data_IF_288967308179
#
_entry.id   IF_288967308179
#
_cell.length_a   1.000
_cell.length_b   1.000
_cell.length_c   1.000
_cell.angle_alpha   90.00
_cell.angle_beta   90.00
_cell.angle_gamma   90.00
#
_symmetry.space_group_name_H-M   'P 1'
#
loop_
_entity.id
_entity.type
_entity.pdbx_description
1 polymer ?
#
# COMPACT_ATOMS: atom_id res chain seq x y z
N UNK A 1 -14.96 -4.09 -8.52
CA UNK A 1 -15.91 -4.51 -8.00
C UNK A 1 -17.35 -3.76 -8.16
N UNK A 2 -18.20 -4.32 -8.27
CA UNK A 2 -20.00 -3.84 -8.73
C UNK A 2 -20.43 -3.15 -7.43
N UNK A 3 -20.40 -1.71 -6.95
CA UNK A 3 -20.61 -0.34 -6.29
C UNK A 3 -21.83 -0.71 -5.12
N UNK A 4 -22.81 -1.52 -5.86
CA UNK A 4 -24.05 -1.70 -5.57
C UNK A 4 -23.89 -3.05 -4.64
N UNK A 5 -22.67 -4.05 -4.78
CA UNK A 5 -22.84 -4.93 -3.98
C UNK A 5 -21.66 -5.05 -2.75
N UNK A 6 -20.91 -4.01 -3.02
CA UNK A 6 -20.12 -3.35 -1.53
C UNK A 6 -21.23 -2.43 -1.05
N UNK A 7 -21.85 -1.96 -1.61
CA UNK A 7 -23.00 -1.13 -0.11
C UNK A 7 -23.57 -2.22 0.53
N UNK A 8 -23.99 -3.80 -0.32
CA UNK A 8 -24.72 -4.26 0.35
C UNK A 8 -24.07 -4.95 1.45
N UNK A 9 -22.91 -5.57 1.16
CA UNK A 9 -21.71 -5.74 2.37
C UNK A 9 -21.29 -4.67 3.36
N UNK A 10 -21.60 -3.50 2.93
CA UNK A 10 -21.59 -2.66 4.88
C UNK A 10 -22.48 -2.24 5.38
N UNK A 11 -23.73 -2.99 4.44
CA UNK A 11 -25.38 -2.53 5.73
C UNK A 11 -25.22 -4.06 5.91
N UNK A 12 -25.19 -4.81 5.35
CA UNK A 12 -25.40 -6.06 6.10
C UNK A 12 -24.40 -6.22 6.87
N UNK A 13 -23.03 -5.75 7.36
CA UNK A 13 -22.06 -5.61 8.97
C UNK A 13 -23.01 -4.53 9.70
N UNK A 14 -23.29 -3.25 9.16
CA UNK A 14 -23.91 -2.62 10.54
C UNK A 14 -24.74 -3.12 10.89
N UNK A 15 -26.11 -3.98 10.40
CA UNK A 15 -27.41 -4.41 10.61
C UNK A 15 -26.39 -5.82 11.77
N UNK A 16 -25.57 -6.37 11.46
CA UNK A 16 -24.84 -7.48 12.21
C UNK A 16 -24.29 -6.50 13.07
N UNK A 17 -23.30 -5.87 13.30
CA UNK A 17 -23.46 -4.81 14.40
C UNK A 17 -24.62 -4.81 15.25
N UNK A 18 -25.69 -3.72 14.92
CA UNK A 18 -26.51 -3.44 15.55
C UNK A 18 -27.56 -4.21 16.53
N UNK A 19 -27.19 -6.20 15.65
CA UNK A 19 -28.46 -6.37 15.79
C UNK A 19 -27.99 -8.23 16.86
N UNK A 20 -26.56 -8.03 16.36
CA UNK A 20 -25.85 -9.17 17.09
C UNK A 20 -24.82 -8.86 17.14
N UNK A 21 -23.76 -7.47 18.09
CA UNK A 21 -22.60 -7.09 18.71
C UNK A 21 -21.41 -8.61 18.73
N UNK A 22 -21.97 -9.50 19.23
CA UNK A 22 -20.70 -10.39 19.70
C UNK A 22 -20.66 -11.28 18.38
N UNK A 23 -21.82 -11.25 17.43
CA UNK A 23 -21.38 -12.01 16.35
C UNK A 23 -20.21 -11.53 15.63
N UNK A 24 -20.79 -10.41 15.29
CA UNK A 24 -20.12 -8.99 14.76
C UNK A 24 -18.85 -8.55 14.84
N UNK A 25 -18.40 -8.88 16.35
CA UNK A 25 -17.22 -8.55 16.59
C UNK A 25 -16.26 -10.22 16.42
N UNK A 26 -17.00 -11.17 16.46
CA UNK A 26 -16.16 -12.52 16.31
C UNK A 26 -15.84 -12.51 14.88
N UNK A 27 -16.93 -12.19 13.65
CA UNK A 27 -16.94 -12.61 12.54
C UNK A 27 -15.78 -11.13 12.09
N UNK A 28 -15.81 -10.00 12.27
CA UNK A 28 -14.44 -9.50 12.08
C UNK A 28 -13.40 -9.34 12.47
N UNK A 29 -13.26 -10.23 14.35
CA UNK A 29 -12.07 -10.62 14.08
C UNK A 29 -11.59 -11.82 13.51
N UNK A 30 -12.48 -12.85 13.12
CA UNK A 30 -12.19 -14.31 11.99
C UNK A 30 -11.42 -13.78 10.62
N UNK A 31 -12.23 -12.92 9.96
CA UNK A 31 -11.95 -12.76 8.83
C UNK A 31 -11.28 -11.49 8.48
N UNK A 32 -10.96 -10.25 9.32
CA UNK A 32 -10.21 -8.96 9.69
C UNK A 32 -8.93 -9.49 10.49
N UNK A 33 -8.78 -10.88 11.27
CA UNK A 33 -7.63 -10.65 11.57
C UNK A 33 -6.72 -11.12 11.02
N UNK A 34 -6.35 -11.91 9.73
CA UNK A 34 -5.96 -11.97 8.74
C UNK A 34 -5.06 -10.48 8.72
N UNK A 35 -5.48 -9.09 8.98
CA UNK A 35 -5.28 -7.58 8.54
C UNK A 35 -4.13 -7.80 10.19
N UNK A 36 -4.76 -8.25 11.10
CA UNK A 36 -3.88 -8.21 12.66
C UNK A 36 -2.99 -9.44 12.51
N UNK A 37 -2.34 -9.65 11.36
CA UNK A 37 -1.12 -10.84 11.55
C UNK A 37 -0.21 -10.33 10.56
N UNK A 38 -0.08 -9.12 10.58
CA UNK A 38 0.90 -8.65 10.42
C UNK A 38 1.91 -7.91 10.50
N UNK A 39 3.03 -8.89 9.82
CA UNK A 39 4.64 -8.79 10.91
C UNK A 39 5.20 -7.63 10.23
N UNK A 40 5.42 -7.00 11.88
CA UNK A 40 6.62 -5.87 11.54
C UNK A 40 7.94 -6.32 11.48
N UNK A 41 8.45 -5.99 10.53
CA UNK A 41 9.92 -5.90 10.20
C UNK A 41 10.44 -4.62 10.07
N UNK A 42 11.93 -4.03 10.42
CA UNK A 42 12.69 -3.21 10.41
C UNK A 42 14.03 -3.43 9.08
N UNK A 43 13.46 -3.28 7.72
CA UNK A 43 13.87 -3.28 6.61
C UNK A 43 15.19 -1.94 6.55
N UNK A 44 16.36 -2.49 6.05
CA UNK A 44 17.33 -0.99 5.51
C UNK A 44 16.83 -0.36 4.48
N UNK A 45 17.55 1.04 5.28
CA UNK A 45 16.80 1.84 3.70
C UNK A 45 18.42 2.07 2.77
N UNK A 46 17.77 1.84 1.40
CA UNK A 46 19.01 1.81 0.29
C UNK A 46 18.86 3.16 -0.34
N UNK A 47 17.99 3.92 -1.08
CA UNK A 47 18.24 5.70 -1.53
C UNK A 47 16.61 6.13 -1.66
N UNK A 48 16.60 7.19 -1.66
CA UNK A 48 14.91 7.67 -2.16
C UNK A 48 15.00 8.01 -3.48
N UNK A 49 13.45 8.03 -4.30
CA UNK A 49 13.74 8.39 -5.46
C UNK A 49 12.12 9.32 -5.25
N UNK A 50 12.25 10.30 -6.12
CA UNK A 50 11.35 11.49 -6.38
C UNK A 50 10.64 10.86 -7.97
N UNK A 51 9.22 11.54 -7.90
CA UNK A 51 8.23 11.35 -8.85
C UNK A 51 7.17 12.22 -9.08
N UNK A 52 6.69 12.71 -10.10
CA UNK A 52 5.42 13.69 -9.98
C UNK A 52 4.15 13.00 -9.27
N UNK A 53 3.33 13.64 -9.09
CA UNK A 53 2.03 13.50 -8.60
C UNK A 53 1.13 14.24 -9.99
N UNK A 54 0.51 13.57 -11.26
CA UNK A 54 -0.12 14.28 -11.92
C UNK A 54 -1.98 14.13 -11.74
N UNK A 55 -2.34 15.31 -12.29
CA UNK A 55 -3.54 15.24 -12.70
C UNK A 55 -4.13 15.55 -13.65
N UNK A 56 -5.35 14.92 -14.59
CA UNK A 56 -5.60 14.94 -15.32
C UNK A 56 -6.32 16.17 -15.51
N UNK A 57 -5.83 17.38 -16.23
CA UNK A 57 -6.28 18.83 -16.54
C UNK A 57 -7.44 18.78 -17.64
N UNK A 58 -6.88 18.00 -18.76
CA UNK A 58 -7.80 18.35 -19.84
C UNK A 58 -7.54 16.92 -20.84
N UNK A 59 -8.94 16.34 -21.30
CA UNK A 59 -8.64 15.39 -21.72
C UNK A 59 -9.82 15.00 -23.17
N UNK A 60 -9.04 15.04 -24.13
CA UNK A 60 -9.49 15.21 -25.20
C UNK A 60 -9.82 13.87 -26.35
N UNK A 61 -10.66 13.58 -27.06
CA UNK A 61 -10.87 12.13 -27.91
C UNK A 61 -9.09 11.66 -28.38
N UNK A 62 -8.13 12.37 -28.45
CA UNK A 62 -7.09 11.72 -28.93
C UNK A 62 -6.12 12.48 -27.90
N UNK A 63 -6.05 13.14 -26.64
CA UNK A 63 -4.95 13.50 -26.01
C UNK A 63 -5.21 13.74 -24.16
N UNK A 64 -4.31 13.49 -23.59
CA UNK A 64 -4.89 13.50 -22.20
C UNK A 64 -3.14 14.52 -22.33
N UNK A 65 -4.35 15.65 -21.53
CA UNK A 65 -3.06 16.77 -20.75
C UNK A 65 -3.33 16.69 -19.60
N UNK A 66 -1.99 16.37 -18.35
CA UNK A 66 -1.29 16.13 -17.14
C UNK A 66 -1.08 17.31 -16.45
N UNK A 67 -1.57 17.94 -15.67
CA UNK A 67 -0.18 19.04 -14.54
C UNK A 67 -0.07 18.44 -13.37
N UNK A 68 1.17 18.80 -12.75
CA UNK A 68 1.65 18.14 -11.80
C UNK A 68 0.82 19.24 -10.57
N UNK A 69 1.02 17.78 -9.29
CA UNK A 69 0.24 18.49 -8.33
C UNK A 69 1.04 18.64 -7.56
N UNK A 70 1.98 17.79 -6.79
CA UNK A 70 3.30 18.01 -6.20
C UNK A 70 4.44 16.63 -6.46
N UNK A 71 5.42 16.55 -5.94
CA UNK A 71 6.38 15.42 -5.68
C UNK A 71 5.92 14.14 -4.44
N UNK A 72 5.93 12.71 -5.25
CA UNK A 72 6.27 11.65 -4.50
C UNK A 72 7.60 11.24 -4.14
N UNK A 73 7.99 11.25 -3.00
CA UNK A 73 8.87 10.82 -2.55
C UNK A 73 8.62 9.51 -1.80
N UNK A 74 9.67 8.09 -2.15
CA UNK A 74 9.41 6.98 -2.62
C UNK A 74 10.85 6.50 -1.93
N UNK A 75 10.65 6.30 -0.41
CA UNK A 75 12.19 5.68 0.16
C UNK A 75 11.88 3.67 0.02
N UNK A 76 12.97 3.73 -0.77
CA UNK A 76 13.58 2.26 -0.93
C UNK A 76 14.32 1.70 0.23
N UNK A 77 13.80 0.66 0.45
CA UNK A 77 14.32 0.01 1.29
C UNK A 77 14.53 -1.79 0.76
N UNK A 78 15.58 -2.58 1.67
CA UNK A 78 15.56 -4.15 1.75
C UNK A 78 15.47 -4.85 3.17
N UNK A 79 15.17 -6.26 2.63
CA UNK A 79 15.03 -6.88 3.58
C UNK A 79 15.22 -7.96 3.22
N UNK A 80 15.65 -9.02 4.38
CA UNK A 80 15.15 -10.79 4.23
C UNK A 80 14.32 -11.42 4.61
N UNK A 81 13.33 -10.87 4.94
CA UNK A 81 11.72 -11.03 5.96
C UNK A 81 11.08 -11.29 4.32
N UNK A 82 10.96 -10.99 3.21
CA UNK A 82 9.91 -10.85 2.43
C UNK A 82 10.51 -11.99 1.84
N UNK A 83 8.98 -12.65 0.74
CA UNK A 83 9.40 -13.70 0.23
C UNK A 83 10.52 -13.65 -0.72
N UNK A 84 11.71 -14.63 -0.59
CA UNK A 84 12.82 -14.57 -1.93
C UNK A 84 12.09 -14.59 -3.42
N UNK A 85 12.68 -13.86 -4.19
CA UNK A 85 12.29 -14.07 -5.53
C UNK A 85 12.85 -14.93 -6.42
N UNK A 86 11.83 -15.66 -7.07
CA UNK A 86 12.38 -16.57 -8.19
C UNK A 86 12.81 -16.03 -9.61
N UNK A 87 14.32 -16.03 -9.39
CA UNK A 87 15.32 -15.71 -10.72
C UNK A 87 15.90 -16.77 -11.43
N UNK A 88 15.56 -16.82 -13.03
CA UNK A 88 16.98 -18.09 -13.66
C UNK A 88 17.96 -17.61 -13.30
N UNK A 89 18.91 -18.43 -12.90
CA UNK A 89 20.12 -18.33 -13.08
C UNK A 89 20.93 -16.92 -13.90
N UNK A 90 20.69 -16.78 -15.41
CA UNK A 90 21.00 -16.48 -16.26
C UNK A 90 20.05 -14.76 -16.28
N UNK A 91 19.42 -14.57 -15.39
CA UNK A 91 18.28 -13.44 -15.23
C UNK A 91 18.96 -11.69 -15.84
N UNK A 92 20.24 -12.05 -14.96
CA UNK A 92 21.04 -10.50 -15.44
C UNK A 92 21.42 -10.40 -16.93
N UNK A 93 21.03 -11.70 -17.80
CA UNK A 93 21.86 -11.58 -19.38
C UNK A 93 20.15 -11.14 -20.06
N UNK A 94 18.85 -11.76 -19.77
CA UNK A 94 18.02 -10.98 -20.06
C UNK A 94 17.03 -10.37 -19.07
N UNK A 95 17.72 -9.57 -18.39
CA UNK A 95 16.90 -8.58 -17.49
C UNK A 95 15.44 -7.88 -18.01
N UNK A 96 14.78 -7.71 -19.59
CA UNK A 96 13.93 -6.98 -20.24
C UNK A 96 12.74 -8.28 -20.30
N UNK A 97 13.36 -9.84 -19.66
CA UNK A 97 12.05 -10.47 -19.98
C UNK A 97 11.80 -11.34 -18.49
N UNK A 98 12.41 -10.54 -17.10
CA UNK A 98 11.76 -10.92 -15.91
C UNK A 98 10.47 -11.42 -15.77
N UNK A 99 10.17 -12.37 -14.99
CA UNK A 99 8.47 -12.47 -14.92
C UNK A 99 8.60 -11.64 -13.21
N UNK A 100 8.20 -10.62 -13.42
CA UNK A 100 8.12 -9.52 -12.25
C UNK A 100 7.08 -10.56 -11.01
N UNK A 101 5.64 -11.28 -11.89
CA UNK A 101 5.08 -12.01 -10.56
C UNK A 101 5.73 -12.74 -10.19
N UNK A 102 7.35 -12.80 -9.91
CA UNK A 102 7.76 -13.98 -9.13
C UNK A 102 9.47 -13.04 -7.87
N UNK A 103 8.66 -11.60 -7.82
CA UNK A 103 9.72 -10.42 -7.33
C UNK A 103 8.08 -9.76 -6.16
N UNK A 104 8.84 -9.94 -4.89
CA UNK A 104 7.39 -9.93 -4.23
C UNK A 104 8.04 -7.83 -3.55
N UNK A 105 7.66 -7.33 -3.71
CA UNK A 105 7.47 -5.69 -3.64
C UNK A 105 6.62 -5.67 -2.45
N UNK A 106 6.35 -5.20 -1.21
CA UNK A 106 5.65 -4.38 0.03
C UNK A 106 5.34 -2.80 -0.38
N UNK A 107 4.68 -2.37 -0.99
CA UNK A 107 4.46 -0.95 -0.78
C UNK A 107 3.64 -0.47 0.59
N UNK A 108 4.20 1.07 0.94
CA UNK A 108 2.84 1.51 1.59
C UNK A 108 2.91 2.58 1.89
N UNK A 109 2.02 3.79 1.92
CA UNK A 109 1.59 5.37 1.69
C UNK A 109 2.59 5.09 3.57
N UNK A 110 3.14 6.81 3.87
CA UNK A 110 3.72 7.29 4.99
C UNK A 110 3.42 8.73 4.84
N UNK A 111 2.84 8.91 5.79
CA UNK A 111 3.68 10.58 6.66
C UNK A 111 4.68 11.34 6.13
N UNK A 112 5.06 12.14 5.63
CA UNK A 112 6.42 12.48 5.30
C UNK A 112 6.61 14.11 5.82
N UNK A 113 7.35 14.74 5.68
CA UNK A 113 7.50 16.08 5.75
C UNK A 113 6.86 17.31 5.71
N UNK A 114 6.75 17.52 4.51
CA UNK A 114 5.88 18.49 3.90
C UNK A 114 4.29 18.23 4.15
N UNK A 115 3.61 18.36 4.03
CA UNK A 115 2.07 18.29 4.08
C UNK A 115 1.67 19.26 2.87
N UNK A 116 2.44 19.20 1.83
CA UNK A 116 2.11 19.37 0.24
C UNK A 116 2.64 18.28 -0.52
N UNK A 117 3.37 17.43 -0.04
CA UNK A 117 4.26 16.35 -0.84
C UNK A 117 3.56 14.90 -0.56
N UNK A 118 3.86 13.82 -1.60
CA UNK A 118 3.06 12.58 -1.13
C UNK A 118 4.55 11.92 -0.82
N UNK A 119 4.35 10.47 0.32
CA UNK A 119 5.32 10.16 0.45
C UNK A 119 4.72 8.41 0.62
N UNK A 120 5.72 7.48 0.27
CA UNK A 120 5.55 5.96 0.19
C UNK A 120 7.26 5.47 0.74
N UNK A 121 7.06 4.62 1.10
CA UNK A 121 8.06 3.41 1.13
C UNK A 121 8.12 1.85 -0.08
N UNK A 122 8.51 1.79 -0.06
CA UNK A 122 8.74 0.62 -0.74
C UNK A 122 9.77 -0.48 -0.16
N UNK A 123 9.75 -2.05 0.12
CA UNK A 123 10.16 -2.83 0.56
C UNK A 123 10.48 -4.19 -0.36
N UNK A 124 11.99 -4.82 -0.63
CA UNK A 124 12.29 -5.59 -1.57
C UNK A 124 13.13 -6.47 -0.95
N UNK A 125 13.30 -7.42 -1.26
CA UNK A 125 13.88 -8.91 -1.13
C UNK A 125 15.63 -8.30 -1.20
N UNK A 126 16.49 -8.58 -0.14
CA UNK A 126 18.16 -8.32 -0.30
C UNK A 126 18.27 -8.97 -1.76
N UNK A 127 18.07 -10.09 -2.20
CA UNK A 127 18.38 -10.45 -3.36
C UNK A 127 18.66 -9.19 -4.67
N UNK A 128 17.50 -9.05 -4.77
CA UNK A 128 17.24 -7.20 -5.49
C UNK A 128 17.82 -6.42 -5.37
N UNK A 129 18.39 -6.17 -4.45
CA UNK A 129 18.98 -5.46 -3.61
C UNK A 129 20.75 -5.42 -3.88
N UNK A 130 21.04 -6.64 -3.85
CA UNK A 130 21.89 -7.11 -4.12
C UNK A 130 22.71 -6.82 -5.74
N UNK A 131 21.61 -6.90 -6.09
CA UNK A 131 21.74 -6.80 -7.82
C UNK A 131 21.73 -5.24 -8.73
N UNK A 132 21.36 -4.30 -7.60
CA UNK A 132 20.76 -2.96 -8.05
C UNK A 132 22.07 -1.89 -8.68
N UNK A 133 23.27 -2.90 -8.31
CA UNK A 133 24.51 -2.46 -9.18
C UNK A 133 24.14 -2.12 -10.43
N UNK A 134 23.93 -3.09 -10.95
CA UNK A 134 22.92 -2.54 -12.49
C UNK A 134 22.20 -1.55 -12.57
N UNK A 135 22.74 -0.98 -13.27
CA UNK A 135 21.82 0.54 -13.50
C UNK A 135 20.17 0.32 -14.02
N UNK A 136 20.15 -0.45 -15.15
CA UNK A 136 19.08 -0.99 -15.89
C UNK A 136 18.31 -1.96 -15.12
N UNK A 137 18.49 -2.92 -14.64
CA UNK A 137 17.85 -3.66 -13.53
C UNK A 137 17.42 -2.92 -12.43
N UNK A 138 18.08 -2.06 -11.50
CA UNK A 138 17.73 -0.83 -10.28
C UNK A 138 16.66 -0.23 -11.35
N UNK A 139 16.22 0.28 -12.37
CA UNK A 139 15.82 0.94 -12.98
C UNK A 139 14.34 0.13 -13.44
N UNK A 140 14.32 -0.63 -13.89
CA UNK A 140 13.27 -2.02 -14.08
C UNK A 140 12.36 -2.00 -12.94
N UNK A 141 13.00 -2.61 -11.51
CA UNK A 141 13.00 -2.28 -10.01
C UNK A 141 11.79 -1.33 -9.72
N UNK A 142 12.76 -0.14 -9.90
CA UNK A 142 12.09 1.05 -9.62
C UNK A 142 10.56 1.71 -10.47
N UNK A 143 10.56 1.06 -11.47
CA UNK A 143 9.44 1.34 -12.55
C UNK A 143 8.69 0.61 -12.10
N UNK A 144 8.38 -0.49 -11.82
CA UNK A 144 7.56 -1.58 -11.04
C UNK A 144 7.13 -1.13 -9.62
N UNK A 145 7.92 -0.33 -9.06
CA UNK A 145 7.79 0.10 -7.66
C UNK A 145 6.75 1.68 -8.04
N UNK A 146 6.67 2.01 -8.90
CA UNK A 146 6.13 3.52 -9.27
C UNK A 146 4.63 2.83 -9.97
N UNK A 147 4.79 1.48 -10.82
CA UNK A 147 3.06 1.42 -11.35
C UNK A 147 2.14 0.74 -10.02
N UNK A 148 3.26 -0.35 -9.40
CA UNK A 148 2.78 -0.47 -8.31
C UNK A 148 1.74 0.79 -7.33
N UNK A 149 2.90 1.87 -6.62
CA UNK A 149 2.10 3.24 -6.42
C UNK A 149 1.00 3.44 -7.11
N UNK A 150 0.87 3.52 -8.69
CA UNK A 150 0.36 4.02 -9.05
C UNK A 150 -1.23 3.62 -9.31
N UNK A 151 -1.13 2.00 -9.27
CA UNK A 151 -2.13 1.02 -9.04
C UNK A 151 -3.00 1.72 -7.88
N UNK A 152 -2.61 1.08 -6.79
CA UNK A 152 -2.87 1.97 -5.82
C UNK A 152 -3.50 3.27 -5.68
N UNK A 153 -2.97 4.52 -5.73
CA UNK A 153 -3.54 5.70 -5.72
C UNK A 153 -4.46 6.09 -6.83
N UNK A 154 -5.02 5.26 -7.73
CA UNK A 154 -6.09 5.00 -8.80
C UNK A 154 -6.70 4.63 -8.14
N UNK A 155 -6.59 3.30 -7.62
CA UNK A 155 -7.68 2.67 -6.98
C UNK A 155 -8.47 3.56 -5.93
N UNK A 156 -8.01 4.44 -4.97
CA UNK A 156 -8.36 5.46 -4.24
C UNK A 156 -9.03 6.91 -5.10
N UNK A 157 -8.62 6.97 -5.60
CA UNK A 157 -8.60 8.51 -6.57
C UNK A 157 -8.19 8.38 -8.09
N UNK A 158 -9.12 8.05 -9.00
CA UNK A 158 -9.28 7.69 -10.14
C UNK A 158 -8.29 9.15 -10.89
N UNK A 159 -8.33 10.15 -10.42
CA UNK A 159 -7.79 11.10 -11.63
C UNK A 159 -6.27 11.91 -11.03
N UNK A 160 -6.09 10.99 -9.92
CA UNK A 160 -4.62 11.22 -9.56
C UNK A 160 -3.84 9.96 -10.32
N UNK A 161 -2.86 10.26 -10.66
CA UNK A 161 -1.83 9.82 -11.61
C UNK A 161 -0.38 9.71 -11.37
N UNK A 162 0.78 8.51 -10.79
CA UNK A 162 1.85 8.88 -10.87
C UNK A 162 2.63 8.28 -11.88
N UNK A 163 3.30 8.92 -12.60
CA UNK A 163 4.27 9.39 -13.57
C UNK A 163 5.29 8.39 -13.00
N UNK A 164 4.89 7.00 -13.51
CA UNK A 164 5.51 5.49 -13.65
C UNK A 164 6.96 5.61 -15.19
N UNK A 165 7.24 6.63 -15.56
CA UNK A 165 7.89 7.12 -16.73
C UNK A 165 8.88 7.30 -16.33
N UNK A 166 9.05 8.42 -15.46
CA UNK A 166 10.34 9.69 -15.19
C UNK A 166 10.24 9.79 -13.66
N UNK A 167 11.58 9.71 -12.89
CA UNK A 167 11.62 9.52 -11.31
C UNK A 167 13.87 9.99 -11.79
N UNK A 168 13.38 10.35 -10.35
CA UNK A 168 15.31 11.22 -10.02
C UNK A 168 15.22 10.45 -8.70
N UNK A 169 17.09 10.11 -8.64
CA UNK A 169 17.17 9.79 -7.12
C UNK A 169 17.64 10.97 -6.56
N UNK A 170 17.37 10.92 -5.14
CA UNK A 170 17.47 12.23 -4.08
C UNK A 170 18.50 11.46 -3.14
N UNK A 171 19.28 12.08 -2.79
CA UNK A 171 20.16 11.80 -2.30
C UNK A 171 19.93 12.68 -0.52
N UNK A 172 19.36 11.81 0.37
CA UNK A 172 18.92 12.33 1.85
C UNK A 172 20.01 12.44 2.54
N UNK A 173 20.28 13.46 3.39
CA UNK A 173 21.55 13.90 4.23
C UNK A 173 21.42 13.26 5.62
N UNK A 174 20.46 12.39 5.73
CA UNK A 174 19.84 11.13 6.83
C UNK A 174 19.53 9.97 6.25
N UNK A 175 19.60 9.25 7.14
CA UNK A 175 19.00 7.77 6.73
C UNK A 175 17.41 7.50 7.55
N UNK A 176 16.60 7.28 6.96
CA UNK A 176 15.61 7.17 6.97
C UNK A 176 15.15 5.60 7.75
N UNK A 177 14.55 5.31 9.13
CA UNK A 177 14.96 3.97 9.94
C UNK A 177 12.97 3.92 9.98
N UNK A 178 12.65 2.77 9.78
CA UNK A 178 11.07 2.36 9.54
C UNK A 178 11.01 1.35 9.98
N UNK A 179 9.75 0.95 10.53
CA UNK A 179 9.03 0.01 10.98
C UNK A 179 8.34 -0.37 10.51
N UNK A 180 8.46 -1.70 9.16
CA UNK A 180 7.45 -1.97 8.03
C UNK A 180 6.90 -3.06 8.35
N UNK A 181 5.14 -2.85 8.27
CA UNK A 181 4.42 -4.09 8.19
C UNK A 181 3.98 -4.92 7.41
N UNK A 182 4.22 -6.44 7.39
CA UNK A 182 4.40 -7.41 5.74
C UNK A 182 3.33 -7.38 6.12
N UNK A 183 2.43 -7.97 4.91
CA UNK A 183 1.25 -9.09 4.49
C UNK A 183 1.91 -10.07 4.67
N UNK A 184 1.20 -10.74 4.96
CA UNK A 184 1.92 -12.39 5.87
C UNK A 184 2.09 -13.67 4.17
N UNK A 185 1.17 -12.87 3.31
CA UNK A 185 1.13 -13.57 1.85
C UNK A 185 2.71 -12.97 1.22
N UNK A 186 3.33 -11.66 1.75
CA UNK A 186 4.63 -11.99 1.20
C UNK A 186 6.02 -11.90 2.05
N UNK A 187 5.45 -12.36 3.25
CA UNK A 187 6.69 -12.67 4.24
C UNK A 187 6.65 -14.53 4.17
N UNK A 188 8.58 -14.77 4.12
CA UNK A 188 8.89 -15.57 4.06
C UNK A 188 8.64 -16.82 4.49
N UNK A 189 7.58 -17.57 4.71
CA UNK A 189 7.25 -18.69 5.08
C UNK A 189 7.83 -20.09 5.98
N UNK A 190 8.61 -19.40 6.97
CA UNK A 190 8.51 -20.48 7.92
C UNK A 190 7.45 -20.65 9.04
N UNK A 191 6.89 -20.03 9.23
CA UNK A 191 5.73 -19.92 9.94
C UNK A 191 4.56 -20.19 9.86
N UNK A 192 4.56 -21.49 10.67
CA UNK A 192 3.10 -22.24 10.75
C UNK A 192 1.53 -21.72 10.10
N UNK A 193 0.97 -22.67 9.57
CA UNK A 193 -0.24 -22.92 8.14
C UNK A 193 -1.14 -22.77 9.43
N UNK A 194 -2.01 -21.29 10.24
CA UNK A 194 -3.08 -21.76 10.14
C UNK A 194 -3.92 -22.12 9.56
N UNK A 195 -4.74 -23.11 9.91
CA UNK A 195 -5.75 -23.93 9.15
C UNK A 195 -6.74 -23.21 8.41
N UNK A 196 -7.40 -22.99 7.51
CA UNK A 196 -8.04 -22.18 6.64
C UNK A 196 -9.46 -22.20 7.86
N UNK A 197 -10.03 -20.74 8.30
CA UNK A 197 -11.03 -20.58 8.67
C UNK A 197 -12.35 -21.24 7.73
N UNK A 198 -12.78 -22.08 8.64
CA UNK A 198 -14.19 -23.28 8.17
C UNK A 198 -14.99 -22.31 8.40
N UNK A 199 -16.56 -22.27 7.45
CA UNK A 199 -17.70 -21.72 7.78
C UNK A 199 -18.09 -21.81 9.26
N UNK A 200 -18.78 -20.92 10.25
CA UNK A 200 -19.19 -21.14 10.81
C UNK A 200 -20.59 -20.51 11.23
N UNK A 201 -21.46 -20.53 12.42
CA UNK A 201 -22.68 -19.75 12.32
C UNK A 201 -22.54 -18.47 12.75
N UNK A 202 -21.31 -17.41 12.57
CA UNK A 202 -21.30 -15.98 12.46
C UNK A 202 -20.98 -15.68 11.14
N UNK A 203 -20.67 -16.71 10.56
CA UNK A 203 -20.22 -16.18 8.82
C UNK A 203 -21.79 -16.65 8.09
N UNK A 204 -22.62 -17.39 8.59
CA UNK A 204 -23.87 -18.42 8.25
C UNK A 204 -25.19 -17.07 8.75
N UNK A 205 -24.86 -16.57 9.71
CA UNK A 205 -25.99 -15.00 9.80
C UNK A 205 -25.45 -13.95 9.19
N UNK A 206 -24.26 -13.80 8.82
CA UNK A 206 -23.93 -12.90 8.43
C UNK A 206 -24.29 -12.76 6.53
N UNK A 207 -23.92 -14.10 6.05
CA UNK A 207 -24.62 -14.41 4.46
C UNK A 207 -25.87 -14.01 4.70
N UNK A 208 -27.07 -14.50 5.55
CA UNK A 208 -28.57 -14.72 5.45
C UNK A 208 -28.54 -13.06 5.87
N UNK A 209 -28.09 -12.17 6.15
CA UNK A 209 -28.32 -10.89 6.22
C UNK A 209 -27.96 -10.35 5.15
N UNK A 210 -26.76 -10.76 4.42
CA UNK A 210 -26.85 -10.06 2.77
C UNK A 210 -27.58 -10.55 1.91
N UNK A 211 -27.90 -12.10 1.60
CA UNK A 211 -28.86 -12.58 0.84
C UNK A 211 -30.11 -11.93 1.19
N UNK A 212 -30.19 -11.59 2.24
CA UNK A 212 -32.20 -11.22 2.59
C UNK A 212 -32.08 -9.27 1.59
N UNK A 213 -30.38 -8.98 1.79
CA UNK A 213 -30.62 -7.14 0.93
C UNK A 213 -30.55 -7.54 -0.43
N UNK A 214 -29.40 -8.38 -0.61
CA UNK A 214 -29.39 -8.62 -2.36
C UNK A 214 -30.34 -9.13 -2.65
N UNK A 215 -31.89 -10.00 -2.16
CA UNK A 215 -32.78 -10.74 -2.48
C UNK A 215 -33.62 -9.31 -2.47
N UNK A 216 -33.63 -8.38 -1.92
CA UNK A 216 -34.77 -6.87 -1.95
C UNK A 216 -34.21 -6.36 -3.09
N UNK A 217 -32.90 -6.05 -3.66
CA UNK A 217 -32.28 -5.25 -4.35
C UNK A 217 -32.77 -5.61 -5.85
N UNK A 218 -33.30 -6.70 -6.12
CA UNK A 218 -33.25 -7.29 -7.30
C UNK A 218 -35.01 -7.19 -7.04
N UNK A 219 -35.57 -7.09 -6.64
CA UNK A 219 -37.45 -6.51 -6.47
C UNK A 219 -38.19 -5.35 -6.62
N UNK A 220 -36.88 -4.06 -6.99
CA UNK A 220 -36.76 -2.79 -6.85
C UNK A 220 -36.26 -2.00 -7.82
N UNK A 221 -36.67 -1.75 -8.72
CA UNK A 221 -36.38 -0.58 -9.54
C UNK A 221 -36.66 0.91 -8.61
N UNK A 222 -35.82 1.17 -8.18
CA UNK A 222 -35.94 3.11 -7.47
C UNK A 222 -34.55 3.73 -7.07
N UNK A 223 -34.03 4.92 -8.09
CA UNK A 223 -33.51 5.14 -7.89
C UNK A 223 -33.42 6.26 -6.85
N UNK A 224 -33.02 5.81 -5.71
CA UNK A 224 -32.42 7.01 -4.93
C UNK A 224 -31.07 7.12 -4.19
N UNK A 225 -30.51 8.18 -4.60
CA UNK A 225 -28.89 8.34 -4.35
C UNK A 225 -29.06 8.44 -2.45
N UNK A 226 -29.22 8.04 -2.06
CA UNK A 226 -29.10 8.24 -0.02
C UNK A 226 -27.51 8.43 -0.14
N UNK A 227 -27.01 9.66 0.18
CA UNK A 227 -25.55 10.54 0.76
C UNK A 227 -25.53 9.32 1.65
N UNK A 228 -23.93 8.52 1.54
CA UNK A 228 -23.45 7.80 2.41
C UNK A 228 -22.51 8.68 3.48
N UNK A 229 -23.26 8.98 5.10
CA UNK A 229 -23.09 9.94 5.84
C UNK A 229 -21.76 8.36 6.59
N UNK A 230 -20.50 8.52 6.76
CA UNK A 230 -19.33 7.67 7.04
C UNK A 230 -19.05 8.60 8.84
N UNK A 231 -19.77 7.48 9.58
CA UNK A 231 -19.24 8.14 11.12
C UNK A 231 -18.01 7.89 10.82
N UNK A 232 -17.54 8.83 11.74
CA UNK A 232 -15.63 8.36 11.68
C UNK A 232 -16.04 8.05 13.45
N UNK A 233 -15.47 6.14 12.91
CA UNK A 233 -14.60 5.79 14.09
C UNK A 233 -13.70 6.07 14.59
N UNK A 234 -12.97 6.97 14.10
CA UNK A 234 -11.24 7.18 13.75
C UNK A 234 -10.80 7.51 15.64
N UNK A 235 -11.21 7.66 16.32
CA UNK A 235 -11.14 8.66 17.75
C UNK A 235 -10.21 7.39 18.33
N UNK A 236 -10.16 6.11 18.24
CA UNK A 236 -9.46 5.43 19.03
C UNK A 236 -8.13 4.63 18.59
N UNK A 237 -8.13 5.19 16.77
CA UNK A 237 -6.96 4.69 16.19
C UNK A 237 -5.72 5.41 16.53
N UNK A 238 -5.86 6.40 16.96
CA UNK A 238 -4.98 7.63 17.46
C UNK A 238 -4.04 7.44 18.29
N UNK A 239 -4.31 6.27 19.40
CA UNK A 239 -3.16 5.93 20.53
C UNK A 239 -2.09 5.40 20.57
N UNK A 240 -1.65 4.36 19.47
CA UNK A 240 -0.78 4.19 19.42
C UNK A 240 0.66 4.55 18.53
N UNK A 241 1.15 5.68 18.91
CA UNK A 241 1.90 6.73 18.59
C UNK A 241 3.28 6.21 19.16
N UNK A 242 3.90 5.63 18.04
CA UNK A 242 5.98 5.17 18.40
C UNK A 242 6.89 6.20 17.68
N UNK A 243 7.90 7.19 18.21
CA UNK A 243 8.56 7.87 18.24
C UNK A 243 9.31 7.54 17.06
N UNK A 244 9.85 7.64 16.17
CA UNK A 244 11.34 7.23 15.05
C UNK A 244 12.29 7.97 15.47
N UNK A 245 13.28 7.46 15.63
CA UNK A 245 14.43 7.90 15.97
C UNK A 245 15.83 7.78 14.58
N UNK A 246 16.14 9.51 14.25
CA UNK A 246 16.86 9.58 13.17
C UNK A 246 18.15 9.39 13.82
N UNK A 247 19.26 9.14 12.41
CA UNK A 247 20.48 9.33 12.73
C UNK A 247 21.07 10.44 11.67
N UNK A 248 21.84 11.41 12.06
CA UNK A 248 22.71 12.55 11.12
C UNK A 248 23.88 11.58 10.59
N UNK A 249 23.65 11.68 9.24
CA UNK A 249 25.37 11.22 8.23
C UNK A 249 25.99 12.19 9.00
N UNK A 250 27.28 11.76 8.87
CA UNK A 250 28.53 12.32 9.44
C UNK A 250 29.05 12.81 7.90
N UNK A 251 28.93 14.38 7.08
CA UNK A 251 29.82 15.43 6.66
C UNK A 251 30.07 14.63 5.30
N UNK A 252 28.98 15.16 4.38
CA UNK A 252 29.21 15.32 3.06
C UNK A 252 29.21 16.18 2.40
N UNK A 253 30.01 16.57 1.36
CA UNK A 253 30.78 18.44 0.95
C UNK A 253 29.48 18.56 0.32
N UNK A 254 29.25 19.69 -0.09
CA UNK A 254 28.44 20.99 0.05
C UNK A 254 28.26 20.64 -1.70
N UNK A 255 27.22 20.39 -1.92
CA UNK A 255 26.52 20.67 -3.14
C UNK A 255 25.00 20.80 -3.80
N UNK A 256 24.22 21.68 -3.93
CA UNK A 256 22.83 21.76 -4.05
C UNK A 256 21.51 21.64 -3.13
N UNK A 257 21.09 22.75 -2.48
CA UNK A 257 20.04 23.13 -1.73
C UNK A 257 19.40 22.50 -2.72
N UNK A 258 18.52 21.45 -2.56
CA UNK A 258 17.69 20.57 -2.36
C UNK A 258 16.88 21.10 -1.45
N UNK A 259 15.86 21.48 -1.16
CA UNK A 259 14.94 20.90 0.56
C UNK A 259 14.76 19.62 0.79
N UNK A 260 16.17 19.25 1.27
CA UNK A 260 15.90 17.91 2.18
C UNK A 260 15.22 17.62 2.89
N UNK A 261 14.09 17.26 3.70
CA UNK A 261 13.82 16.89 5.20
C UNK A 261 14.91 16.55 5.91
N UNK A 262 14.38 16.86 7.50
CA UNK A 262 15.10 16.60 8.35
C UNK A 262 14.86 15.24 9.30
N UNK A 263 13.60 14.92 9.38
CA UNK A 263 13.16 13.82 10.35
C UNK A 263 11.69 13.43 10.01
N UNK A 264 11.35 11.77 9.18
CA UNK A 264 10.57 11.23 9.16
C UNK A 264 9.91 10.80 10.34
N UNK A 265 8.34 11.11 10.68
CA UNK A 265 7.99 10.33 11.39
C UNK A 265 6.88 9.37 10.94
N UNK A 266 7.09 7.87 10.81
CA UNK A 266 6.13 6.62 10.36
C UNK A 266 5.06 6.80 11.51
N UNK A 267 3.52 6.78 10.88
CA UNK A 267 2.36 6.33 11.44
C UNK A 267 1.92 5.33 10.49
N UNK A 268 0.89 4.68 10.99
CA UNK A 268 0.22 3.56 10.51
C UNK A 268 -0.26 3.09 9.02
N UNK A 269 -0.59 1.89 8.35
CA UNK A 269 0.13 1.33 7.35
C UNK A 269 -1.00 1.09 6.80
N UNK A 270 -1.34 1.69 5.21
CA UNK A 270 -1.77 0.99 4.19
C UNK A 270 -0.83 -0.20 3.73
N UNK A 271 -1.02 -1.43 4.13
CA UNK A 271 -0.73 -2.10 3.31
C UNK A 271 -1.08 -2.53 2.19
N UNK A 272 -0.55 -1.96 0.92
CA UNK A 272 -1.09 -1.95 -0.29
C UNK A 272 -0.58 -3.44 -0.90
N UNK A 273 -1.08 -4.51 -1.08
CA UNK A 273 -0.74 -5.38 -1.80
C UNK A 273 -0.88 -4.95 -3.65
#
# INVERSE_FOLDING_TARGET
>A
MDLKKAECIWDALNDLHKNDKNAYEKFMKKHMNKLNQTKPIKPKFCFCVVTDVERVSIKTKTNEYKEKICDYFINIYYTNKIKAPVLPDDFMKNINNINFENIFISTCKIKGESSKDMYAEAVIHSIIYKNMNDVLFKNIIITRILEIINNSEKTLSNDININTNSFKFIELQYIPKTTHYLNPHCADYNISQENQPTVDETDIKFYNILNEKQSKINNTTEDEKKEIKIFDSSNNILNDMQSVKTIKQSKGNESHKINIPKQVKSYHYSIID
#
